data_IF_190500333734
#
_entry.id   IF_190500333734
#
_cell.length_a   1.000
_cell.length_b   1.000
_cell.length_c   1.000
_cell.angle_alpha   90.00
_cell.angle_beta   90.00
_cell.angle_gamma   90.00
#
_symmetry.space_group_name_H-M   'P 1'
#
loop_
_entity.id
_entity.type
_entity.pdbx_description
1 polymer ?
#
# COMPACT_ATOMS: atom_id res chain seq x y z
N UNK A 1 -22.08 7.52 1.20
CA UNK A 1 -21.67 9.09 1.30
C UNK A 1 -19.98 8.78 1.96
N UNK A 2 -18.93 9.26 1.94
CA UNK A 2 -18.02 9.00 2.66
C UNK A 2 -17.97 9.91 3.07
N UNK A 3 -17.47 9.73 4.71
CA UNK A 3 -17.40 11.05 5.90
C UNK A 3 -16.01 11.06 5.30
N UNK A 4 -16.39 12.50 5.14
CA UNK A 4 -15.06 13.53 4.97
C UNK A 4 -14.81 14.52 6.23
N UNK A 5 -13.25 14.08 6.58
CA UNK A 5 -13.27 15.04 7.80
C UNK A 5 -12.36 16.02 7.38
N UNK A 6 -13.14 17.52 7.82
CA UNK A 6 -12.86 18.74 7.90
C UNK A 6 -11.48 18.92 8.95
N UNK A 7 -10.42 19.23 8.16
CA UNK A 7 -8.92 19.64 9.08
C UNK A 7 -8.49 21.38 8.42
N UNK A 8 -8.29 22.08 9.88
CA UNK A 8 -7.75 23.46 9.53
C UNK A 8 -6.70 23.32 9.76
N UNK A 9 -5.65 24.11 8.96
CA UNK A 9 -4.34 24.46 9.54
C UNK A 9 -4.01 26.26 8.62
N UNK A 10 -4.04 26.32 9.93
CA UNK A 10 -3.74 28.22 9.24
C UNK A 10 -4.82 28.70 8.75
N UNK A 11 -4.70 29.52 7.50
CA UNK A 11 -6.00 29.29 6.96
C UNK A 11 -6.98 28.73 5.87
N UNK A 12 -5.95 27.57 5.88
CA UNK A 12 -6.54 26.55 5.07
C UNK A 12 -6.99 25.48 5.27
N UNK A 13 -8.14 25.02 4.55
CA UNK A 13 -9.03 23.83 4.88
C UNK A 13 -8.70 23.14 4.11
N UNK A 14 -8.64 21.46 4.83
CA UNK A 14 -8.42 20.07 3.97
C UNK A 14 -9.60 18.94 4.55
N UNK A 15 -9.57 18.53 3.22
CA UNK A 15 -10.49 17.11 3.66
C UNK A 15 -9.97 16.27 3.86
N UNK A 16 -9.62 15.44 5.23
CA UNK A 16 -9.10 14.04 4.95
C UNK A 16 -10.05 13.66 5.06
N UNK A 17 -9.40 12.27 3.96
CA UNK A 17 -9.78 11.32 3.04
C UNK A 17 -9.17 9.96 3.95
N UNK A 18 -10.06 9.07 4.77
CA UNK A 18 -9.32 7.85 5.12
C UNK A 18 -8.11 7.75 3.88
N UNK A 19 -7.14 7.10 4.61
CA UNK A 19 -5.97 7.12 3.78
C UNK A 19 -6.30 6.01 2.11
N UNK A 20 -5.80 6.50 1.15
CA UNK A 20 -5.97 6.05 0.23
C UNK A 20 -4.51 5.44 0.46
N UNK A 21 -4.35 4.04 -0.03
CA UNK A 21 -3.10 3.16 -0.09
C UNK A 21 -2.54 3.94 -1.78
N UNK A 22 -3.46 4.42 -2.49
CA UNK A 22 -3.28 4.61 -3.92
C UNK A 22 -3.29 6.21 -4.38
N UNK A 23 -2.33 7.17 -3.70
CA UNK A 23 -2.89 8.66 -3.75
C UNK A 23 -2.97 8.97 -5.16
N UNK A 24 -2.73 7.94 -6.05
CA UNK A 24 -2.61 8.73 -7.53
C UNK A 24 -4.78 8.63 -7.80
N UNK A 25 -5.38 7.76 -7.10
CA UNK A 25 -6.73 7.73 -7.27
C UNK A 25 -7.55 8.12 -6.65
N UNK A 26 -8.24 8.40 -7.68
CA UNK A 26 -9.56 9.35 -6.76
C UNK A 26 -11.07 8.47 -7.08
N UNK A 27 -10.72 8.58 -5.76
CA UNK A 27 -12.08 7.69 -5.08
C UNK A 27 -13.55 7.81 -5.14
N UNK A 28 -13.46 9.26 -5.38
CA UNK A 28 -15.12 10.03 -5.43
C UNK A 28 -15.02 11.22 -6.08
N UNK A 29 -14.57 11.31 -7.29
CA UNK A 29 -14.65 12.35 -8.04
C UNK A 29 -15.65 13.36 -7.82
N UNK A 30 -15.60 14.96 -7.14
CA UNK A 30 -17.28 15.39 -7.42
C UNK A 30 -16.73 16.00 -8.30
N UNK A 31 -15.25 16.82 -9.08
CA UNK A 31 -15.28 17.48 -10.10
C UNK A 31 -14.43 16.47 -11.14
N UNK A 32 -14.68 15.95 -12.27
CA UNK A 32 -14.05 15.68 -13.25
C UNK A 32 -12.98 16.55 -14.09
N UNK A 33 -12.67 17.70 -13.26
CA UNK A 33 -11.58 18.38 -13.78
C UNK A 33 -9.77 18.18 -13.98
N UNK A 34 -9.66 17.56 -14.76
CA UNK A 34 -8.40 16.85 -15.00
C UNK A 34 -7.21 17.56 -14.83
N UNK A 35 -5.93 16.67 -13.90
CA UNK A 35 -4.95 18.05 -13.54
C UNK A 35 -5.15 19.01 -12.02
N UNK A 36 -6.18 18.74 -11.98
CA UNK A 36 -6.30 19.36 -10.38
C UNK A 36 -4.99 18.78 -9.39
N UNK A 37 -4.54 19.80 -8.55
CA UNK A 37 -3.24 19.13 -7.54
C UNK A 37 -4.27 19.29 -6.66
N UNK A 38 -4.28 17.58 -6.00
CA UNK A 38 -5.40 17.49 -4.40
C UNK A 38 -3.62 17.22 -3.81
N UNK A 39 -3.58 17.89 -2.23
CA UNK A 39 -2.93 17.13 -1.20
C UNK A 39 -3.32 15.90 -0.69
N UNK A 40 -2.75 14.96 -0.46
CA UNK A 40 -3.03 13.97 0.09
C UNK A 40 -2.38 13.41 0.87
N UNK A 41 -3.15 13.54 2.36
CA UNK A 41 -2.89 13.30 3.48
C UNK A 41 -1.87 12.11 3.19
N UNK A 42 -0.75 11.91 3.31
CA UNK A 42 0.16 10.46 3.40
C UNK A 42 0.20 10.09 4.89
N UNK A 43 0.15 8.97 5.35
CA UNK A 43 0.40 8.62 6.76
C UNK A 43 1.54 8.38 6.96
N UNK A 44 1.96 9.37 8.09
CA UNK A 44 3.40 10.02 8.56
C UNK A 44 4.11 8.82 9.45
N UNK A 45 2.90 7.55 9.46
CA UNK A 45 3.83 6.72 10.33
C UNK A 45 4.67 5.77 9.12
N UNK A 46 6.01 6.23 9.15
CA UNK A 46 6.88 5.85 8.14
C UNK A 46 7.32 4.76 8.08
N UNK A 47 7.73 3.89 6.82
CA UNK A 47 8.35 2.74 6.92
C UNK A 47 9.69 2.82 6.84
N UNK A 48 10.33 2.13 7.51
CA UNK A 48 11.94 2.28 7.44
C UNK A 48 12.48 1.94 6.32
N UNK A 49 13.09 2.43 5.72
CA UNK A 49 13.77 1.79 4.30
C UNK A 49 14.93 0.71 4.65
N UNK A 50 15.15 0.45 6.04
CA UNK A 50 15.80 -0.59 6.33
C UNK A 50 15.27 -1.85 6.72
N UNK A 51 14.00 -1.82 7.12
CA UNK A 51 13.20 -2.72 6.95
C UNK A 51 12.51 -3.63 5.93
N UNK A 52 12.18 -2.40 5.08
CA UNK A 52 11.86 -2.38 3.46
C UNK A 52 13.07 -3.44 2.93
N UNK A 53 14.26 -3.04 3.16
CA UNK A 53 15.64 -3.70 2.34
C UNK A 53 15.77 -5.30 2.88
N UNK A 54 15.45 -4.95 4.29
CA UNK A 54 15.52 -6.74 5.04
C UNK A 54 14.42 -7.25 4.46
N UNK A 55 13.13 -7.11 4.52
CA UNK A 55 12.13 -7.79 3.84
C UNK A 55 12.30 -8.36 2.06
N UNK A 56 13.12 -7.73 1.62
CA UNK A 56 13.50 -8.00 0.20
C UNK A 56 14.69 -9.13 -0.13
N UNK A 57 15.57 -8.58 1.09
CA UNK A 57 16.41 -9.35 0.95
C UNK A 57 16.47 -11.11 1.26
N UNK A 58 15.33 -11.17 2.22
CA UNK A 58 14.86 -12.76 2.64
C UNK A 58 13.82 -13.11 1.84
N UNK A 59 13.06 -12.60 1.37
CA UNK A 59 12.01 -12.63 0.70
C UNK A 59 12.28 -12.95 -0.81
N UNK A 60 13.00 -11.71 -1.45
CA UNK A 60 13.34 -11.18 -2.85
C UNK A 60 12.21 -10.07 -3.12
N UNK A 61 12.03 -10.15 -5.00
CA UNK A 61 11.16 -9.34 -5.47
C UNK A 61 10.06 -10.11 -6.56
N UNK A 62 10.01 -10.86 -6.64
CA UNK A 62 8.71 -11.73 -6.79
C UNK A 62 7.14 -11.70 -6.11
N UNK A 63 6.41 -11.64 -6.36
CA UNK A 63 5.00 -11.13 -5.54
C UNK A 63 4.78 -12.49 -5.06
N UNK A 64 4.14 -12.34 -3.85
CA UNK A 64 4.53 -13.82 -2.89
C UNK A 64 2.64 -14.19 -3.45
N UNK A 65 1.94 -13.61 -3.76
CA UNK A 65 0.56 -14.54 -4.14
C UNK A 65 0.49 -14.04 -5.06
N UNK A 66 1.07 -13.72 -6.63
CA UNK A 66 0.71 -14.36 -7.68
C UNK A 66 2.03 -14.69 -8.83
N UNK A 67 3.18 -14.33 -7.91
CA UNK A 67 4.38 -14.70 -8.27
C UNK A 67 5.12 -13.96 -9.64
N UNK A 68 4.32 -12.55 -9.25
CA UNK A 68 4.79 -11.50 -10.90
C UNK A 68 6.09 -11.09 -10.25
N UNK A 69 7.03 -10.20 -11.17
CA UNK A 69 8.70 -10.72 -11.15
C UNK A 69 8.76 -9.31 -12.24
N UNK A 70 9.14 -8.53 -11.49
CA UNK A 70 9.36 -7.05 -12.65
C UNK A 70 10.22 -7.07 -13.31
N UNK A 71 11.81 -8.06 -12.49
CA UNK A 71 12.91 -7.77 -13.55
C UNK A 71 12.65 -9.05 -14.91
N UNK A 72 12.17 -9.96 -14.60
CA UNK A 72 11.59 -10.84 -15.78
C UNK A 72 10.74 -10.44 -16.81
N UNK A 73 9.96 -9.53 -16.27
CA UNK A 73 8.82 -8.73 -17.62
C UNK A 73 9.34 -7.99 -18.43
N UNK A 74 10.20 -6.81 -17.37
CA UNK A 74 10.63 -5.83 -18.16
C UNK A 74 12.08 -5.82 -18.33
N UNK A 75 12.81 -6.64 -17.38
CA UNK A 75 14.08 -6.44 -17.87
C UNK A 75 14.93 -5.08 -16.59
N UNK A 76 16.50 -4.87 -16.91
CA UNK A 76 16.69 -4.29 -15.59
C UNK A 76 15.98 -3.04 -15.61
N UNK A 77 15.07 -2.71 -15.98
CA UNK A 77 13.91 -1.24 -15.64
C UNK A 77 13.28 -1.72 -14.40
N UNK A 78 12.77 -3.08 -14.38
CA UNK A 78 11.92 -3.53 -13.05
C UNK A 78 12.54 -3.98 -12.31
N UNK A 79 14.09 -4.30 -12.15
CA UNK A 79 15.10 -4.68 -11.19
C UNK A 79 14.86 -4.06 -9.86
N UNK A 80 14.14 -4.45 -8.72
CA UNK A 80 14.40 -4.80 -7.28
C UNK A 80 13.22 -3.93 -6.96
N UNK A 81 12.35 -3.48 -8.07
CA UNK A 81 10.69 -3.19 -8.30
C UNK A 81 9.91 -3.67 -6.98
N UNK A 82 9.17 -3.52 -6.32
CA UNK A 82 8.29 -4.73 -5.80
C UNK A 82 7.55 -3.86 -4.24
N UNK A 83 6.28 -3.98 -4.23
CA UNK A 83 5.80 -2.93 -3.10
C UNK A 83 5.82 -4.13 -1.76
N UNK A 84 6.10 -3.27 -0.59
CA UNK A 84 6.23 -4.59 0.51
C UNK A 84 4.77 -4.13 1.64
N UNK A 85 3.90 -4.97 1.53
CA UNK A 85 2.77 -5.20 2.28
C UNK A 85 3.13 -5.23 3.94
N UNK A 86 2.36 -4.62 4.41
CA UNK A 86 2.06 -4.59 6.04
C UNK A 86 1.25 -5.92 6.53
N UNK A 87 1.64 -6.70 6.96
CA UNK A 87 0.80 -7.97 7.07
C UNK A 87 -0.37 -7.71 8.70
N UNK A 88 0.57 -6.81 9.72
CA UNK A 88 0.16 -6.12 10.17
C UNK A 88 -0.08 -4.55 10.22
N UNK A 89 -1.47 -3.83 10.13
CA UNK A 89 -1.35 -2.55 9.76
C UNK A 89 -0.67 -1.78 10.66
N UNK A 90 -0.06 -0.74 10.58
CA UNK A 90 1.12 0.02 11.66
C UNK A 90 0.06 0.50 12.19
N UNK A 91 -1.35 1.25 11.82
CA UNK A 91 -2.42 2.19 12.82
C UNK A 91 -2.73 1.26 13.86
N UNK A 92 -2.71 0.04 13.92
CA UNK A 92 -3.44 -1.03 14.99
C UNK A 92 -2.21 -1.78 16.38
N UNK A 93 -1.06 -0.75 15.75
CA UNK A 93 0.38 -1.69 16.70
C UNK A 93 0.82 -0.57 17.57
N UNK A 94 0.61 0.70 17.24
CA UNK A 94 1.10 1.65 18.23
C UNK A 94 2.55 2.61 17.80
N UNK A 95 2.85 3.54 18.46
CA UNK A 95 4.17 4.36 18.17
C UNK A 95 5.51 3.08 17.98
N UNK A 96 5.78 2.50 19.05
CA UNK A 96 6.63 1.75 19.34
C UNK A 96 6.86 0.51 19.22
N UNK A 97 6.06 0.34 18.15
CA UNK A 97 6.24 -1.36 17.68
C UNK A 97 7.52 -1.88 16.78
N UNK A 98 8.02 -2.52 17.07
CA UNK A 98 9.56 -3.32 16.32
C UNK A 98 8.89 -3.70 15.14
N UNK A 99 9.06 -3.76 13.80
CA UNK A 99 8.29 -4.59 12.81
C UNK A 99 9.62 -5.92 12.80
N UNK A 100 9.04 -6.89 12.67
CA UNK A 100 10.28 -7.68 12.32
C UNK A 100 9.41 -7.94 10.74
N UNK A 101 11.01 -7.35 9.77
CA UNK A 101 11.01 -7.71 7.93
C UNK A 101 10.20 -8.76 7.41
N UNK A 102 10.73 -10.08 8.04
CA UNK A 102 10.43 -11.31 7.89
C UNK A 102 9.32 -12.45 7.94
N UNK A 103 8.80 -11.72 9.12
CA UNK A 103 7.10 -12.39 9.37
C UNK A 103 6.21 -11.59 9.45
N UNK A 104 6.44 -9.87 9.95
CA UNK A 104 5.03 -9.41 9.38
C UNK A 104 5.25 -7.90 8.52
N UNK A 105 5.84 -8.57 7.84
CA UNK A 105 6.20 -7.64 5.70
C UNK A 105 5.92 -9.01 4.67
N UNK A 106 5.19 -8.71 3.58
CA UNK A 106 5.34 -9.67 2.06
C UNK A 106 5.42 -8.62 1.20
N UNK A 107 6.60 -8.95 0.22
CA UNK A 107 6.48 -8.78 -1.02
C UNK A 107 5.53 -9.36 -1.75
N UNK A 108 4.80 -7.86 -2.23
CA UNK A 108 3.35 -8.16 -3.43
C UNK A 108 3.06 -6.99 -4.46
N UNK A 109 3.16 -7.41 -5.54
CA UNK A 109 3.30 -6.64 -6.94
C UNK A 109 1.69 -5.65 -6.38
N UNK A 110 2.06 -4.46 -6.80
CA UNK A 110 0.68 -3.26 -7.19
C UNK A 110 -0.24 -3.71 -6.98
N UNK A 111 -0.63 -4.78 -8.01
CA UNK A 111 -2.33 -5.58 -8.01
C UNK A 111 -2.41 -5.91 -7.00
N UNK A 112 -1.67 -6.88 -6.37
CA UNK A 112 -1.89 -7.83 -5.44
C UNK A 112 -2.29 -7.04 -4.23
N UNK A 113 -1.36 -6.17 -3.91
CA UNK A 113 -1.40 -5.05 -2.89
C UNK A 113 -2.84 -4.07 -2.82
N UNK A 114 -3.17 -3.71 -4.32
CA UNK A 114 -4.64 -3.18 -4.64
C UNK A 114 -5.17 -4.35 -4.08
N UNK A 115 -5.61 -4.83 -4.61
CA UNK A 115 -6.49 -5.99 -3.56
C UNK A 115 -6.87 -6.96 -2.68
N UNK A 116 -5.48 -6.32 -2.14
CA UNK A 116 -5.49 -7.06 -0.67
C UNK A 116 -6.26 -5.97 0.03
N UNK A 117 -6.01 -4.95 -0.20
CA UNK A 117 -6.72 -3.78 0.47
C UNK A 117 -8.05 -3.36 0.20
N UNK A 118 -8.50 -4.00 -0.74
CA UNK A 118 -10.13 -3.53 -1.87
C UNK A 118 -10.91 -4.26 -0.54
N UNK A 119 -11.65 -3.44 0.02
CA UNK A 119 -12.86 -4.19 0.76
C UNK A 119 -13.05 -3.50 1.93
N UNK A 120 -13.74 -3.38 3.29
CA UNK A 120 -14.33 -3.34 4.52
C UNK A 120 -12.56 -3.78 5.32
N UNK A 121 -12.27 -4.77 5.10
CA UNK A 121 -11.26 -5.71 5.75
C UNK A 121 -9.97 -5.95 5.05
N UNK A 122 -9.06 -5.46 5.67
CA UNK A 122 -7.71 -5.87 5.26
C UNK A 122 -7.60 -7.97 4.91
N UNK A 123 -7.53 -8.64 3.87
CA UNK A 123 -7.49 -10.23 3.64
C UNK A 123 -5.82 -10.15 3.96
N UNK A 124 -5.77 -11.67 4.50
CA UNK A 124 -4.12 -12.14 4.44
C UNK A 124 -3.84 -12.59 2.99
N UNK A 125 -2.53 -12.61 2.75
CA UNK A 125 -1.66 -13.43 1.67
C UNK A 125 -2.43 -14.43 1.27
N UNK A 126 -2.39 -15.18 2.40
CA UNK A 126 -2.95 -16.57 1.75
C UNK A 126 -4.40 -16.74 1.32
N UNK A 127 -5.53 -15.54 1.56
CA UNK A 127 -6.91 -15.56 0.91
C UNK A 127 -6.90 -15.27 -0.34
N UNK A 128 -6.28 -14.36 -0.46
CA UNK A 128 -5.38 -13.41 -1.41
C UNK A 128 -5.08 -14.39 -2.53
N UNK A 129 -4.11 -15.04 -2.53
CA UNK A 129 -3.38 -16.42 -2.74
C UNK A 129 -4.69 -17.36 -3.57
N UNK A 130 -5.48 -17.82 -2.74
CA UNK A 130 -6.60 -18.59 -2.90
C UNK A 130 -7.40 -18.14 -4.12
N UNK A 131 -7.87 -16.97 -3.96
CA UNK A 131 -8.44 -16.29 -4.77
C UNK A 131 -7.87 -16.44 -6.49
N UNK A 132 -6.67 -15.75 -6.75
CA UNK A 132 -6.16 -15.45 -7.74
C UNK A 132 -5.75 -17.05 -8.36
N UNK A 133 -5.15 -17.98 -7.24
CA UNK A 133 -5.51 -19.83 -7.85
C UNK A 133 -6.86 -20.31 -8.38
N UNK A 134 -7.72 -19.86 -8.44
CA UNK A 134 -8.96 -20.11 -8.28
C UNK A 134 -9.20 -19.75 -9.84
N UNK A 135 -8.64 -19.62 -10.59
CA UNK A 135 -8.76 -19.07 -12.14
C UNK A 135 -8.98 -20.57 -12.88
#
# INVERSE_FOLDING_TARGET
LEKRYLRKEGSVWYADFLPNPFPDEITSPENYAEGAKKQVTVNSYERDPKARQACIDHHGTSCKCCGFDFEKVYGEHGKGFIHVHHIKPLHTVGENYVVNPIEDMAPLCPNCHAMIHRGSEVLSVERLKIIVEKK
#
